data_IF_485287594942
#
_entry.id   IF_485287594942
#
_cell.length_a   1.000
_cell.length_b   1.000
_cell.length_c   1.000
_cell.angle_alpha   90.00
_cell.angle_beta   90.00
_cell.angle_gamma   90.00
#
_symmetry.space_group_name_H-M   'P 1'
#
loop_
_entity.id
_entity.type
_entity.pdbx_description
1 polymer ?
#
# COMPACT_ATOMS: atom_id res chain seq x y z
N UNK A 1 -11.13 -6.26 -10.97
CA UNK A 1 -10.34 -5.91 -9.74
C UNK A 1 -9.23 -7.25 -9.90
N UNK A 2 -7.59 -6.99 -9.73
CA UNK A 2 -7.02 -8.08 -9.75
C UNK A 2 -6.83 -8.70 -8.32
N UNK A 3 -6.93 -9.96 -8.14
CA UNK A 3 -7.03 -10.70 -6.69
C UNK A 3 -5.88 -10.79 -6.01
N UNK A 4 -5.46 -10.32 -5.24
CA UNK A 4 -4.40 -9.80 -4.09
C UNK A 4 -4.28 -10.86 -3.48
N UNK A 5 -2.60 -11.60 -3.19
CA UNK A 5 -2.60 -12.48 -2.93
C UNK A 5 -1.41 -12.65 -1.39
N UNK A 6 -2.06 -12.93 -0.08
CA UNK A 6 -0.77 -12.52 1.14
C UNK A 6 0.37 -13.30 0.78
N UNK A 7 1.12 -12.33 0.88
CA UNK A 7 2.74 -12.69 1.32
C UNK A 7 3.58 -12.61 1.92
N UNK A 8 4.79 -13.38 2.12
CA UNK A 8 5.57 -12.71 3.25
C UNK A 8 7.28 -13.01 3.11
N UNK A 9 7.94 -11.96 3.42
CA UNK A 9 9.12 -11.84 2.77
C UNK A 9 10.16 -11.53 3.55
N UNK A 10 11.52 -11.77 3.75
CA UNK A 10 12.98 -11.15 4.74
C UNK A 10 13.06 -10.02 4.28
N UNK A 11 13.05 -9.20 3.53
CA UNK A 11 13.57 -8.02 2.93
C UNK A 11 12.40 -7.37 2.62
N UNK A 12 12.41 -6.14 2.68
CA UNK A 12 11.01 -4.95 2.71
C UNK A 12 11.35 -4.63 1.04
N UNK A 13 9.72 -5.13 0.71
CA UNK A 13 9.12 -5.45 -0.57
C UNK A 13 9.03 -4.29 -1.18
N UNK A 14 9.55 -3.29 -2.66
CA UNK A 14 8.99 -2.42 -3.42
C UNK A 14 7.14 -2.50 -3.47
N UNK A 15 6.95 -1.20 -3.31
CA UNK A 15 5.20 -1.32 -3.64
C UNK A 15 4.98 -1.64 -4.98
N UNK A 16 5.80 -1.39 -6.01
CA UNK A 16 5.71 -1.79 -7.29
C UNK A 16 7.27 -2.07 -7.71
N UNK A 17 6.89 -3.53 -8.98
CA UNK A 17 8.30 -3.23 -9.72
C UNK A 17 7.24 -4.30 -10.92
N UNK A 18 8.48 -4.04 -12.17
CA UNK A 18 7.83 -4.36 -13.48
C UNK A 18 8.88 -5.66 -13.67
N UNK A 19 7.97 -6.62 -14.31
CA UNK A 19 8.01 -8.28 -14.83
C UNK A 19 8.37 -7.78 -16.33
N UNK A 20 8.85 -8.94 -16.27
CA UNK A 20 8.76 -9.46 -18.50
C UNK A 20 7.57 -9.30 -18.53
N UNK A 21 7.42 -8.70 -19.97
CA UNK A 21 5.95 -9.12 -20.66
C UNK A 21 5.40 -7.67 -20.28
N UNK A 22 5.95 -6.59 -20.09
CA UNK A 22 5.04 -5.86 -19.38
C UNK A 22 4.17 -5.83 -18.49
N UNK A 23 4.40 -6.60 -17.89
CA UNK A 23 3.18 -6.89 -15.98
C UNK A 23 4.20 -6.28 -15.18
N UNK A 24 3.20 -6.07 -14.13
CA UNK A 24 3.87 -4.91 -12.65
C UNK A 24 3.45 -6.35 -11.82
N UNK A 25 3.93 -5.96 -10.32
CA UNK A 25 3.88 -6.70 -9.54
C UNK A 25 3.22 -5.51 -8.38
N UNK A 26 2.34 -5.36 -8.24
CA UNK A 26 1.80 -4.42 -7.11
C UNK A 26 1.60 -5.23 -5.73
N UNK A 27 2.46 -4.24 -4.79
CA UNK A 27 2.20 -4.68 -3.45
C UNK A 27 1.98 -3.82 -2.50
N UNK A 28 0.74 -3.87 -1.60
CA UNK A 28 0.12 -2.99 -0.97
C UNK A 28 0.09 -3.60 0.38
N UNK A 29 -0.17 -3.15 1.62
CA UNK A 29 -0.49 -3.31 2.95
C UNK A 29 1.17 -3.88 3.71
N UNK A 30 2.04 -3.29 3.34
CA UNK A 30 3.51 -3.69 3.44
C UNK A 30 3.76 -3.22 5.19
N UNK A 31 3.36 -4.43 5.53
CA UNK A 31 3.76 -4.53 7.47
C UNK A 31 5.18 -5.28 7.89
N UNK A 32 5.88 -4.50 8.90
CA UNK A 32 6.90 -5.17 9.11
C UNK A 32 6.43 -5.95 10.54
N UNK A 33 6.74 -7.26 10.36
CA UNK A 33 6.15 -8.27 11.58
C UNK A 33 7.68 -8.81 12.12
N UNK A 34 7.67 -9.32 13.40
CA UNK A 34 8.50 -10.09 14.21
C UNK A 34 7.77 -11.04 14.63
N UNK A 35 8.38 -12.27 14.15
CA UNK A 35 8.40 -14.00 14.79
C UNK A 35 9.80 -13.98 15.75
N UNK A 36 9.53 -14.57 16.56
CA UNK A 36 10.47 -15.39 17.74
C UNK A 36 10.54 -16.70 16.95
N UNK A 37 11.70 -17.09 16.39
CA UNK A 37 12.64 -18.80 16.44
C UNK A 37 12.58 -19.82 17.30
N UNK A 38 12.41 -20.75 16.89
CA UNK A 38 12.33 -21.64 18.01
C UNK A 38 14.01 -21.81 19.16
N UNK A 39 14.68 -20.89 18.62
CA UNK A 39 16.11 -20.35 19.17
C UNK A 39 16.09 -19.45 19.87
N UNK A 40 14.61 -18.81 19.98
CA UNK A 40 14.49 -17.08 20.28
C UNK A 40 15.06 -16.10 20.42
N UNK A 41 15.57 -16.65 19.18
CA UNK A 41 15.91 -15.21 18.19
C UNK A 41 14.42 -14.67 17.60
N UNK A 42 14.64 -13.19 17.33
CA UNK A 42 13.42 -12.36 16.75
C UNK A 42 14.11 -12.14 15.12
N UNK A 43 13.20 -12.98 14.57
CA UNK A 43 13.31 -12.44 12.81
C UNK A 43 12.39 -11.73 12.50
N UNK A 44 12.75 -10.11 12.01
CA UNK A 44 12.02 -9.44 11.62
C UNK A 44 11.52 -10.29 9.68
N UNK A 45 10.01 -10.27 9.33
CA UNK A 45 9.78 -10.05 8.30
C UNK A 45 8.75 -9.62 8.05
N UNK A 46 8.87 -8.94 6.86
CA UNK A 46 7.98 -8.67 6.04
C UNK A 46 6.28 -8.96 5.44
N UNK A 47 5.04 -8.89 5.55
CA UNK A 47 3.59 -9.24 5.66
C UNK A 47 3.42 -8.30 4.41
N UNK A 48 2.93 -8.53 3.34
CA UNK A 48 2.13 -7.72 1.54
C UNK A 48 1.38 -8.60 1.92
N UNK A 49 0.45 -7.86 0.83
CA UNK A 49 -0.90 -8.43 0.04
C UNK A 49 -0.17 -7.94 -2.10
N UNK A 50 0.22 -8.88 -2.39
CA UNK A 50 0.98 -8.89 -3.95
C UNK A 50 -0.37 -9.45 -4.72
N UNK A 51 -0.27 -8.37 -6.03
CA UNK A 51 -1.04 -9.22 -7.20
C UNK A 51 -0.44 -8.57 -8.67
N UNK A 52 -0.29 -9.66 -9.61
CA UNK A 52 0.09 -9.22 -10.82
C UNK A 52 -0.88 -8.65 -12.04
N UNK A 53 -0.78 -7.53 -12.10
CA UNK A 53 -1.61 -6.79 -12.72
C UNK A 53 -0.46 -6.58 -14.48
N UNK A 54 -1.63 -6.32 -15.45
CA UNK A 54 -1.26 -5.87 -16.98
C UNK A 54 -1.06 -4.58 -17.03
N UNK A 55 -0.17 -3.72 -17.66
CA UNK A 55 -0.52 -2.70 -18.30
C UNK A 55 -1.27 -1.62 -17.70
N UNK A 56 -2.52 -2.20 -18.64
CA UNK A 56 -4.35 -1.64 -18.84
C UNK A 56 -4.24 -1.78 -17.01
N UNK A 57 -4.43 -2.86 -16.58
CA UNK A 57 -5.27 -2.93 -14.94
C UNK A 57 -4.32 -1.88 -14.12
N UNK A 58 -2.54 -2.05 -14.77
CA UNK A 58 -1.81 -0.89 -13.50
C UNK A 58 -2.33 0.72 -13.70
N UNK A 59 -2.67 0.81 -14.76
CA UNK A 59 -2.93 2.09 -15.30
C UNK A 59 -4.12 3.02 -15.16
N UNK A 60 -5.42 2.03 -14.36
CA UNK A 60 -6.05 1.98 -13.89
C UNK A 60 -6.30 1.56 -12.79
N UNK A 61 -5.52 1.12 -12.36
CA UNK A 61 -4.96 1.29 -10.65
C UNK A 61 -4.09 2.51 -9.79
N UNK A 62 -3.16 2.71 -10.79
CA UNK A 62 -3.14 4.31 -10.30
C UNK A 62 -4.00 5.43 -10.61
N UNK A 63 -4.65 5.44 -11.66
CA UNK A 63 -5.69 6.36 -11.87
C UNK A 63 -6.60 6.26 -10.53
N UNK A 64 -7.53 5.69 -9.70
CA UNK A 64 -8.23 5.21 -8.59
C UNK A 64 -7.59 5.75 -7.92
N UNK A 65 -6.34 4.63 -7.62
CA UNK A 65 -5.25 4.94 -6.38
C UNK A 65 -4.75 7.30 -5.74
N UNK A 66 -4.78 7.34 -7.42
CA UNK A 66 -4.55 8.87 -7.12
C UNK A 66 -5.79 9.96 -6.87
N UNK A 67 -7.00 9.24 -7.39
CA UNK A 67 -8.15 9.78 -7.30
C UNK A 67 -8.63 9.33 -5.67
N UNK A 68 -8.53 8.79 -5.18
CA UNK A 68 -8.92 8.72 -4.04
C UNK A 68 -7.71 9.32 -2.89
N UNK A 69 -6.71 9.18 -3.12
CA UNK A 69 -5.32 10.05 -1.97
C UNK A 69 -5.90 12.07 -2.26
N UNK A 70 -6.46 12.18 -3.36
CA UNK A 70 -7.22 13.93 -3.56
C UNK A 70 -8.04 14.12 -3.10
N UNK A 71 -8.80 12.65 -2.56
CA UNK A 71 -10.68 13.01 -2.22
C UNK A 71 -10.31 13.28 -0.28
N UNK A 72 -8.83 12.26 -0.36
CA UNK A 72 -8.48 12.70 1.41
C UNK A 72 -7.79 13.53 1.57
N UNK A 73 -6.87 14.22 1.07
CA UNK A 73 -6.65 16.07 0.99
C UNK A 73 -7.69 16.69 0.92
N UNK A 74 -8.60 16.60 0.44
CA UNK A 74 -9.62 17.67 0.07
C UNK A 74 -10.62 17.55 1.45
N UNK A 75 -11.00 16.11 1.92
CA UNK A 75 -11.68 15.83 2.75
C UNK A 75 -10.85 16.79 4.24
N UNK A 76 -10.01 16.59 4.39
CA UNK A 76 -8.57 17.26 5.81
C UNK A 76 -8.49 18.60 5.42
N UNK A 77 -8.83 19.22 4.45
CA UNK A 77 -8.94 20.63 4.29
C UNK A 77 -10.25 20.85 4.50
N UNK A 78 -11.09 20.73 4.16
CA UNK A 78 -12.60 20.86 4.51
C UNK A 78 -12.79 20.85 6.14
N UNK A 79 -12.26 19.84 6.94
CA UNK A 79 -12.18 19.51 8.45
C UNK A 79 -11.62 20.36 9.10
N UNK A 80 -10.19 20.64 8.29
CA UNK A 80 -9.37 22.16 9.29
C UNK A 80 -10.25 23.56 9.09
N UNK A 81 -10.54 23.44 8.05
CA UNK A 81 -11.19 24.91 7.77
C UNK A 81 -12.56 25.17 8.95
N UNK A 82 -13.48 23.59 9.10
CA UNK A 82 -14.45 24.14 9.93
C UNK A 82 -13.91 24.11 10.99
N UNK A 83 -13.13 23.63 11.93
CA UNK A 83 -12.58 23.26 13.11
C UNK A 83 -11.96 24.73 13.39
N UNK A 84 -11.48 25.76 12.41
CA UNK A 84 -10.81 26.97 12.48
C UNK A 84 -12.05 27.85 12.71
N UNK A 85 -13.34 27.54 11.33
CA UNK A 85 -14.33 28.81 11.70
C UNK A 85 -15.11 28.25 13.10
N UNK A 86 -14.93 27.40 13.49
CA UNK A 86 -15.83 26.46 14.67
C UNK A 86 -14.74 27.21 16.42
N UNK A 87 -13.39 28.06 16.04
CA UNK A 87 -12.76 28.55 17.20
C UNK A 87 -11.98 27.44 18.28
N UNK A 88 -12.01 26.10 17.61
CA UNK A 88 -11.57 24.90 18.72
C UNK A 88 -9.90 24.33 18.15
N UNK A 89 -9.16 25.42 17.29
CA UNK A 89 -8.09 25.53 17.13
C UNK A 89 -7.62 26.40 16.67
#
# INVERSE_FOLDING_TARGET
MPLFKKSESDFRPQTTEAICDGRFFVRRNIVQKERTDADGQTVVFYAYEEAVMSPAEYAAFIAVSECESKRESAIIDEYTLTLIEQGVI
#
